data_IF_787460516869
#
_entry.id   IF_787460516869
#
_cell.length_a   1.000
_cell.length_b   1.000
_cell.length_c   1.000
_cell.angle_alpha   90.00
_cell.angle_beta   90.00
_cell.angle_gamma   90.00
#
_symmetry.space_group_name_H-M   'P 1'
#
loop_
_entity.id
_entity.type
_entity.pdbx_description
1 polymer ?
#
# COMPACT_ATOMS: atom_id res chain seq x y z
N UNK A 1 -14.20 -13.40 -15.95
CA UNK A 1 -14.07 -12.30 -15.53
C UNK A 1 -13.23 -11.83 -14.62
N UNK A 2 -12.58 -10.87 -14.95
CA UNK A 2 -11.38 -10.71 -14.07
C UNK A 2 -11.55 -9.63 -12.83
N UNK A 3 -11.12 -9.94 -11.67
CA UNK A 3 -11.85 -9.26 -10.59
C UNK A 3 -11.29 -7.73 -10.42
N UNK A 4 -11.34 -6.76 -10.53
CA UNK A 4 -10.85 -5.13 -10.96
C UNK A 4 -9.56 -5.34 -9.63
N UNK A 5 -8.59 -4.96 -9.27
CA UNK A 5 -7.75 -4.96 -7.90
C UNK A 5 -7.84 -3.39 -7.78
N UNK A 6 -8.32 -3.07 -6.39
CA UNK A 6 -8.82 -1.91 -5.49
C UNK A 6 -7.53 -1.42 -5.08
N UNK A 7 -7.03 0.19 -5.62
CA UNK A 7 -5.99 1.06 -5.11
C UNK A 7 -6.69 2.17 -4.21
N UNK A 8 -6.40 2.12 -3.14
CA UNK A 8 -6.55 3.67 -2.61
C UNK A 8 -5.45 3.91 -2.39
N UNK A 9 -6.21 5.58 -2.90
CA UNK A 9 -5.04 6.60 -3.80
C UNK A 9 -5.35 8.17 -2.64
N UNK A 10 -4.16 8.05 -1.94
CA UNK A 10 -4.62 9.54 -1.20
C UNK A 10 -3.37 10.80 -1.18
N UNK A 11 -4.15 11.46 -1.73
CA UNK A 11 -3.27 12.94 -1.38
C UNK A 11 -4.24 14.00 -1.79
N UNK A 12 -3.57 14.98 -0.45
CA UNK A 12 -4.30 16.27 -0.37
C UNK A 12 -4.68 17.13 -1.15
N UNK A 13 -3.88 17.39 -2.40
CA UNK A 13 -4.45 18.12 -3.10
C UNK A 13 -5.13 16.85 -4.51
N UNK A 14 -6.24 18.13 -4.53
CA UNK A 14 -7.46 17.33 -5.54
C UNK A 14 -6.64 17.12 -6.66
N UNK A 15 -6.45 18.18 -7.23
CA UNK A 15 -5.85 18.10 -8.68
C UNK A 15 -4.91 16.47 -9.14
N UNK A 16 -3.67 16.78 -8.47
CA UNK A 16 -2.70 15.48 -8.26
C UNK A 16 -3.63 13.96 -7.79
N UNK A 17 -4.63 14.16 -7.15
CA UNK A 17 -5.30 13.21 -6.91
C UNK A 17 -6.42 12.18 -8.06
N UNK A 18 -6.80 13.58 -8.64
CA UNK A 18 -7.66 13.69 -9.66
C UNK A 18 -6.86 12.59 -11.06
N UNK A 19 -5.44 13.03 -11.46
CA UNK A 19 -5.05 12.88 -12.14
C UNK A 19 -4.84 11.27 -12.13
N UNK A 20 -3.97 11.10 -10.99
CA UNK A 20 -3.59 9.84 -10.41
C UNK A 20 -4.75 8.70 -10.65
N UNK A 21 -6.12 9.05 -10.03
CA UNK A 21 -7.35 7.88 -10.45
C UNK A 21 -7.45 8.26 -12.02
N UNK A 22 -7.19 9.20 -12.35
CA UNK A 22 -7.59 8.95 -13.75
C UNK A 22 -7.01 8.10 -14.68
N UNK A 23 -5.56 7.99 -14.47
CA UNK A 23 -4.53 6.91 -14.98
C UNK A 23 -4.52 5.84 -14.55
N UNK A 24 -5.12 5.30 -12.56
CA UNK A 24 -5.28 4.50 -12.30
C UNK A 24 -6.13 3.09 -12.95
N UNK A 25 -7.24 4.30 -13.29
CA UNK A 25 -8.15 3.95 -13.88
C UNK A 25 -7.94 3.60 -15.61
N UNK A 26 -7.73 4.07 -16.39
CA UNK A 26 -7.76 3.89 -17.81
C UNK A 26 -6.71 3.33 -18.10
N UNK A 27 -5.58 3.46 -17.75
CA UNK A 27 -4.44 2.90 -18.19
C UNK A 27 -3.92 1.51 -17.39
N UNK A 28 -4.58 1.49 -16.11
CA UNK A 28 -4.26 0.60 -15.08
C UNK A 28 -5.04 -0.67 -14.82
N UNK A 29 -6.12 -0.32 -15.31
CA UNK A 29 -7.90 -1.09 -15.25
C UNK A 29 -8.09 -1.60 -13.57
N UNK A 30 -7.58 -0.23 -12.88
CA UNK A 30 -7.88 -0.82 -11.43
C UNK A 30 -9.19 0.17 -10.72
N UNK A 31 -9.70 -0.37 -9.55
CA UNK A 31 -10.92 0.28 -8.91
C UNK A 31 -10.31 1.15 -7.54
N UNK A 32 -10.71 1.89 -7.83
CA UNK A 32 -9.82 3.45 -7.26
C UNK A 32 -10.80 3.99 -5.87
N UNK A 33 -10.31 4.34 -5.16
CA UNK A 33 -10.56 4.70 -3.37
C UNK A 33 -9.80 5.69 -3.80
N UNK A 34 -10.50 7.01 -3.80
CA UNK A 34 -9.85 8.33 -3.28
C UNK A 34 -10.07 8.65 -1.92
N UNK A 35 -8.78 9.67 -1.09
CA UNK A 35 -9.01 10.11 0.00
C UNK A 35 -8.08 11.50 -0.06
N UNK A 36 -8.68 12.03 0.51
CA UNK A 36 -7.60 13.36 0.64
C UNK A 36 -7.16 13.64 1.93
N UNK A 37 -7.14 13.10 2.75
CA UNK A 37 -6.17 13.02 3.73
C UNK A 37 -5.92 11.84 4.66
N UNK A 38 -5.03 11.77 6.00
CA UNK A 38 -4.86 10.58 6.26
C UNK A 38 -6.33 10.04 7.29
N UNK A 39 -7.00 11.31 7.97
CA UNK A 39 -8.31 10.25 8.81
C UNK A 39 -9.08 9.79 7.61
N UNK A 40 -9.16 10.29 6.24
CA UNK A 40 -10.67 9.77 5.73
C UNK A 40 -9.46 8.50 4.76
N UNK A 41 -8.27 8.57 4.58
CA UNK A 41 -7.95 7.41 4.22
C UNK A 41 -7.86 6.13 5.37
N UNK A 42 -7.46 6.44 6.36
CA UNK A 42 -7.99 5.08 7.85
C UNK A 42 -9.56 5.10 7.61
N UNK A 43 -10.20 5.36 7.11
CA UNK A 43 -11.91 5.23 7.37
C UNK A 43 -12.02 4.14 6.15
N UNK A 44 -11.24 4.32 4.84
CA UNK A 44 -11.60 3.71 3.93
C UNK A 44 -10.82 2.67 3.60
N UNK A 45 -9.53 2.46 4.41
CA UNK A 45 -8.46 1.53 4.64
C UNK A 45 -9.38 0.25 5.51
N UNK A 46 -10.14 0.88 6.20
CA UNK A 46 -10.64 -0.24 7.53
C UNK A 46 -11.53 -0.59 7.03
N UNK A 47 -12.78 -0.25 6.27
CA UNK A 47 -13.25 -0.53 5.38
C UNK A 47 -13.45 -1.89 4.09
N UNK A 48 -11.77 -2.08 4.49
CA UNK A 48 -11.56 -3.32 3.79
C UNK A 48 -11.47 -3.46 2.25
N UNK A 49 -11.25 -4.40 1.38
CA UNK A 49 -11.19 -4.70 0.17
C UNK A 49 -10.09 -3.66 -0.50
N UNK A 50 -9.04 -3.19 0.02
CA UNK A 50 -7.60 -2.38 -0.53
C UNK A 50 -6.76 -3.62 -0.78
N UNK A 51 -5.91 -3.21 -2.50
CA UNK A 51 -4.97 -4.77 -2.95
C UNK A 51 -4.06 -3.94 -2.45
N UNK A 52 -3.59 -2.11 -2.29
CA UNK A 52 -2.59 -1.60 -2.44
C UNK A 52 -2.78 -0.04 -2.34
N UNK A 53 -2.30 1.02 -1.82
CA UNK A 53 -2.10 1.85 -1.31
C UNK A 53 -0.96 2.78 -1.56
N UNK A 54 -1.40 4.03 -2.47
CA UNK A 54 -0.40 5.14 -3.17
C UNK A 54 -0.73 6.09 -2.19
N UNK A 55 0.64 6.65 -1.88
CA UNK A 55 -0.05 8.40 -1.01
C UNK A 55 0.93 9.19 -1.17
N UNK A 56 0.82 10.41 -0.82
CA UNK A 56 1.51 11.51 -0.86
C UNK A 56 2.42 11.01 0.62
N UNK A 57 3.69 11.00 0.29
CA UNK A 57 4.51 11.02 1.58
C UNK A 57 3.65 12.57 2.62
N UNK A 58 3.84 13.75 2.27
CA UNK A 58 3.67 14.99 3.00
C UNK A 58 2.54 15.22 2.95
N UNK A 59 1.45 15.58 3.53
CA UNK A 59 -0.10 15.85 3.91
C UNK A 59 -0.24 16.71 5.38
N UNK A 60 -1.21 17.08 5.39
CA UNK A 60 -1.06 17.84 6.90
C UNK A 60 -2.16 16.63 7.89
N UNK A 61 -1.45 17.11 9.03
CA UNK A 61 -2.03 16.85 10.12
C UNK A 61 -1.60 14.87 10.21
N UNK A 62 -1.59 13.93 9.26
CA UNK A 62 -1.09 12.88 9.31
C UNK A 62 -0.33 12.15 7.93
N UNK A 63 1.22 12.67 8.30
CA UNK A 63 2.09 12.28 7.01
C UNK A 63 1.37 10.67 6.61
N UNK A 64 2.35 10.51 5.17
CA UNK A 64 1.89 9.04 4.86
C UNK A 64 2.78 8.28 5.75
N UNK A 65 3.78 8.63 6.67
CA UNK A 65 4.89 7.85 7.29
C UNK A 65 3.72 7.60 8.06
N UNK A 66 3.13 8.07 9.08
CA UNK A 66 2.44 7.78 10.18
C UNK A 66 1.35 6.79 9.67
N UNK A 67 0.39 7.59 8.68
CA UNK A 67 -0.49 6.58 8.09
C UNK A 67 -0.22 5.00 7.50
N UNK A 68 0.79 4.89 7.09
CA UNK A 68 1.64 3.76 6.88
C UNK A 68 1.44 2.65 7.87
N UNK A 69 2.39 3.26 8.95
CA UNK A 69 2.94 2.62 10.33
C UNK A 69 1.25 1.93 10.67
N UNK A 70 0.46 2.76 10.98
CA UNK A 70 -0.97 2.30 11.13
C UNK A 70 -1.83 1.64 10.53
N UNK A 71 -1.53 1.99 9.11
CA UNK A 71 -2.30 0.88 8.30
C UNK A 71 -1.36 -0.69 8.73
N UNK A 72 0.19 -0.92 8.71
CA UNK A 72 0.80 -2.20 8.88
C UNK A 72 0.87 -2.39 9.70
N UNK A 73 0.05 -2.15 11.12
CA UNK A 73 -0.66 -2.78 11.80
C UNK A 73 -1.37 -3.36 11.71
N UNK A 74 -2.67 -2.90 11.05
CA UNK A 74 -3.78 -3.42 10.53
C UNK A 74 -3.84 -4.38 9.45
N UNK A 75 -3.32 -4.47 8.67
CA UNK A 75 -3.03 -5.35 7.11
C UNK A 75 -1.64 -5.45 6.82
N UNK A 76 -0.90 -5.77 7.65
CA UNK A 76 0.33 -6.02 6.89
C UNK A 76 1.36 -6.17 5.67
N UNK A 77 0.09 -7.22 4.81
CA UNK A 77 0.17 -7.62 3.97
C UNK A 77 0.01 -6.78 2.59
N UNK A 78 -0.72 -5.64 2.67
CA UNK A 78 -1.46 -4.65 1.65
C UNK A 78 -0.22 -3.82 1.10
N UNK A 79 0.57 -4.17 0.15
CA UNK A 79 1.58 -3.17 -0.41
C UNK A 79 1.16 -1.65 -0.13
N UNK A 80 2.58 -1.20 -0.11
CA UNK A 80 2.11 0.52 0.02
C UNK A 80 2.58 0.72 -0.28
N UNK A 81 2.85 2.39 -1.56
CA UNK A 81 3.87 3.14 -2.49
C UNK A 81 3.98 4.64 -1.39
N UNK A 82 4.71 5.27 -0.99
CA UNK A 82 4.85 6.55 -0.96
C UNK A 82 5.27 7.19 -2.14
N UNK A 83 4.98 8.31 -2.15
CA UNK A 83 5.42 9.48 -3.42
C UNK A 83 6.37 10.53 -2.87
N UNK A 84 7.40 11.07 -2.56
CA UNK A 84 7.86 12.02 -2.08
C UNK A 84 8.52 12.95 -2.96
N UNK A 85 8.82 13.95 -2.55
CA UNK A 85 9.75 15.04 -2.97
C UNK A 85 10.73 15.00 -3.38
N UNK A 86 11.30 14.03 -2.00
CA UNK A 86 12.57 14.29 -1.64
C UNK A 86 13.41 13.10 -0.73
N UNK A 87 14.63 12.68 -1.94
CA UNK A 87 15.36 11.61 -1.92
C UNK A 87 15.53 11.26 0.06
N UNK A 88 15.60 12.79 0.75
CA UNK A 88 15.60 11.98 1.89
C UNK A 88 14.95 12.10 3.02
N UNK A 89 13.57 11.71 2.17
CA UNK A 89 12.76 11.05 3.44
C UNK A 89 12.49 9.78 3.26
N UNK A 90 13.46 9.27 2.43
CA UNK A 90 13.42 8.10 2.51
C UNK A 90 14.16 7.15 4.16
N UNK A 91 13.28 7.39 4.79
CA UNK A 91 14.10 7.63 6.49
C UNK A 91 14.08 5.81 6.99
N UNK A 92 14.77 5.87 7.51
CA UNK A 92 15.07 4.47 8.49
C UNK A 92 13.80 4.30 9.38
N UNK A 93 13.26 2.97 9.26
CA UNK A 93 12.20 3.31 10.20
C UNK A 93 10.74 3.17 9.22
N UNK A 94 10.79 3.40 7.82
CA UNK A 94 9.11 3.70 7.40
C UNK A 94 9.18 2.02 7.18
N UNK A 95 8.07 2.06 6.91
CA UNK A 95 7.47 0.75 6.42
C UNK A 95 6.49 0.30 5.28
N UNK A 96 6.98 1.49 4.40
CA UNK A 96 6.23 1.70 3.04
C UNK A 96 7.34 0.89 2.17
N UNK A 97 6.78 -0.23 1.38
CA UNK A 97 7.06 -0.89 0.65
C UNK A 97 7.88 -0.35 -0.46
N UNK A 98 7.62 0.28 -1.11
CA UNK A 98 8.31 1.94 -2.19
C UNK A 98 7.91 2.93 -1.78
N UNK A 99 9.10 3.75 -2.70
CA UNK A 99 9.08 5.43 -2.66
C UNK A 99 9.54 5.42 -4.55
N UNK A 100 8.49 6.31 -4.79
CA UNK A 100 8.55 6.71 -6.08
C UNK A 100 8.76 8.43 -5.89
N UNK A 101 9.71 9.17 -6.80
CA UNK A 101 10.29 10.17 -6.49
C UNK A 101 8.98 10.76 -7.31
N UNK A 102 9.00 11.96 -6.74
CA UNK A 102 7.48 12.75 -7.56
C UNK A 102 8.29 14.07 -8.63
N UNK A 103 7.20 13.65 -9.52
CA UNK A 103 7.59 14.23 -10.69
C UNK A 103 9.08 14.40 -11.36
N UNK A 104 9.38 12.94 -10.98
CA UNK A 104 10.51 12.25 -11.90
C UNK A 104 9.76 10.62 -12.29
N UNK A 105 9.23 10.36 -12.02
CA UNK A 105 8.60 9.38 -12.66
C UNK A 105 7.75 9.01 -13.67
N UNK A 106 7.60 8.48 -14.30
CA UNK A 106 6.44 8.31 -15.73
C UNK A 106 5.12 8.06 -15.17
N UNK A 107 4.12 8.49 -15.69
CA UNK A 107 3.15 7.28 -15.47
C UNK A 107 3.39 5.73 -16.00
N UNK A 108 3.92 4.91 -16.53
CA UNK A 108 4.25 4.27 -16.97
C UNK A 108 5.37 3.77 -16.12
N UNK A 109 6.27 3.91 -15.10
CA UNK A 109 6.88 3.57 -14.24
C UNK A 109 6.20 3.38 -13.07
N UNK A 110 5.11 4.13 -12.33
CA UNK A 110 4.37 3.97 -11.53
C UNK A 110 3.21 3.00 -12.04
N UNK A 111 2.74 2.97 -13.08
CA UNK A 111 1.74 1.62 -13.14
C UNK A 111 2.77 0.25 -13.46
N UNK A 112 3.64 0.30 -13.74
CA UNK A 112 4.33 -0.90 -13.82
C UNK A 112 4.96 -1.69 -11.96
N UNK A 113 4.93 -0.61 -11.44
CA UNK A 113 5.81 -0.57 -9.87
C UNK A 113 4.40 -1.07 -8.86
N UNK A 114 3.41 -0.18 -9.37
CA UNK A 114 2.51 -1.07 -8.70
C UNK A 114 1.63 -2.49 -9.06
N UNK A 115 1.49 -2.90 -10.64
CA UNK A 115 1.96 -3.82 -11.20
C UNK A 115 2.55 -5.03 -10.32
N UNK A 116 3.26 -4.97 -10.25
CA UNK A 116 4.76 -5.77 -10.03
C UNK A 116 4.29 -5.96 -8.29
N UNK A 117 3.77 -4.83 -7.62
CA UNK A 117 4.06 -5.19 -6.01
C UNK A 117 2.58 -6.06 -5.70
N UNK A 118 1.43 -5.46 -6.45
CA UNK A 118 0.43 -6.31 -6.19
C UNK A 118 0.15 -7.95 -7.01
N UNK A 119 1.32 -8.16 -7.52
CA UNK A 119 1.27 -9.33 -8.23
C UNK A 119 2.34 -10.55 -6.59
N UNK A 120 3.30 -9.29 -6.14
CA UNK A 120 3.96 -9.87 -5.14
C UNK A 120 3.03 -10.52 -3.57
N UNK A 121 2.03 -9.87 -3.75
CA UNK A 121 1.35 -9.92 -2.42
C UNK A 121 0.80 -10.79 -2.48
N UNK A 122 0.21 -11.27 -3.79
CA UNK A 122 -0.54 -12.39 -4.12
C UNK A 122 0.40 -13.79 -3.73
N UNK A 123 1.89 -13.84 -4.06
CA UNK A 123 2.80 -14.67 -3.93
C UNK A 123 2.52 -15.57 -2.50
N UNK A 124 3.39 -16.18 -1.87
CA UNK A 124 3.16 -17.66 -1.33
C UNK A 124 2.31 -17.59 -0.34
N UNK A 125 2.17 -16.16 0.70
CA UNK A 125 1.85 -16.48 1.85
C UNK A 125 0.49 -16.51 2.21
N UNK A 126 0.02 -17.04 1.27
CA UNK A 126 -1.40 -17.51 1.37
C UNK A 126 -1.01 -19.05 2.48
N UNK A 127 0.09 -19.41 1.89
CA UNK A 127 -0.20 -20.74 2.94
C UNK A 127 -0.05 -20.65 3.77
N UNK A 128 0.23 -20.61 4.25
CA UNK A 128 0.70 -20.05 5.24
C UNK A 128 0.40 -20.30 6.59
N UNK A 129 -0.17 -20.67 6.97
CA UNK A 129 -0.28 -20.03 7.68
C UNK A 129 -0.38 -20.66 8.41
N UNK A 130 -0.20 -20.68 8.77
CA UNK A 130 0.07 -20.94 9.35
C UNK A 130 0.33 -21.60 9.87
N UNK A 131 0.54 -22.20 10.56
CA UNK A 131 0.75 -22.11 10.59
C UNK A 131 0.91 -22.50 11.25
N UNK A 132 0.70 -22.35 11.86
CA UNK A 132 1.06 -22.16 12.39
C UNK A 132 1.65 -22.27 12.66
N UNK A 133 1.30 -23.22 12.95
CA UNK A 133 1.83 -23.05 13.27
C UNK A 133 2.51 -23.99 13.04
N UNK A 134 2.04 -24.22 13.74
CA UNK A 134 2.93 -24.74 13.29
C UNK A 134 3.44 -25.04 13.43
N UNK A 135 3.93 -26.09 14.02
CA UNK A 135 4.55 -25.90 13.03
C UNK A 135 4.91 -25.47 13.45
N UNK A 136 4.36 -26.39 13.97
CA UNK A 136 5.47 -26.39 13.31
C UNK A 136 4.93 -25.29 13.52
N UNK A 137 4.99 -26.08 14.22
CA UNK A 137 5.22 -25.29 13.84
C UNK A 137 4.98 -24.73 14.12
N UNK A 138 4.79 -24.90 15.14
CA UNK A 138 4.61 -23.97 14.13
C UNK A 138 4.13 -23.40 14.02
N UNK A 139 4.03 -23.59 15.30
CA UNK A 139 4.13 -22.52 14.49
C UNK A 139 4.09 -21.86 14.44
N UNK A 140 3.51 -22.02 14.65
CA UNK A 140 3.22 -20.89 14.32
C UNK A 140 3.37 -20.23 14.58
N UNK A 141 3.43 -20.75 15.08
CA UNK A 141 3.70 -19.83 14.96
C UNK A 141 3.86 -19.30 14.67
N UNK A 142 4.21 -19.49 15.30
CA UNK A 142 4.43 -18.63 14.89
C UNK A 142 4.52 -18.37 15.18
N UNK A 143 4.47 -18.19 15.95
CA UNK A 143 4.88 -17.86 15.35
C UNK A 143 5.16 -17.20 15.80
N UNK A 144 4.15 -17.90 16.08
CA UNK A 144 4.56 -17.51 15.32
C UNK A 144 5.00 -17.17 15.19
N UNK A 145 4.65 -17.58 15.78
CA UNK A 145 4.54 -17.18 15.30
C UNK A 145 5.38 -17.12 14.87
N UNK A 146 5.10 -17.52 15.92
CA UNK A 146 5.57 -16.88 15.21
C UNK A 146 5.71 -16.89 15.86
N UNK A 147 5.83 -17.30 16.35
CA UNK A 147 6.15 -16.56 15.79
C UNK A 147 6.03 -16.59 15.40
N UNK A 148 5.63 -17.41 15.41
CA UNK A 148 6.61 -16.95 14.54
C UNK A 148 6.46 -16.69 14.55
N UNK A 149 6.74 -17.15 15.07
CA UNK A 149 7.27 -16.91 14.27
C UNK A 149 7.52 -16.57 14.10
#
# INVERSE_FOLDING_TARGET
MKVKKTILCVDDNEQALAVRKFLLETRGGYRVVAAHDGAEAMERFRAGGIDLVLSDLVMPHMDGNEMVRRMKEIAPEVPMILISGSVKTYDHGNRADAFLPKGTSTPGEMLERIRVMIARKRGPKKSYRPVYGAPDGAVFDPVAHAIAS
#
